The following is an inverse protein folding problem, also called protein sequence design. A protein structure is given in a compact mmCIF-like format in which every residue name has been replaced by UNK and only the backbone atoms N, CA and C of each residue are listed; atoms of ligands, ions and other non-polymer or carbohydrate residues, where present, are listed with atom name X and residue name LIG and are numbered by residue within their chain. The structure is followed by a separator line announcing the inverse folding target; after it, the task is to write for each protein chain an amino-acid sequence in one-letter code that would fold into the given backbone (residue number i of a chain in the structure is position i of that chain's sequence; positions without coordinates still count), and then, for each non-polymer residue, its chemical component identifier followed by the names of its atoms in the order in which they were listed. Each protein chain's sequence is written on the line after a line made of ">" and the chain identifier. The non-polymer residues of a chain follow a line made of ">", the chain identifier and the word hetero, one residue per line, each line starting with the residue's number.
data_IF_052151438897
#
_entry.id   IF_052151438897
#
_cell.length_a   1.000
_cell.length_b   1.000
_cell.length_c   1.000
_cell.angle_alpha   90.00
_cell.angle_beta   90.00
_cell.angle_gamma   90.00
#
_symmetry.space_group_name_H-M   'P 1'
#
loop_
_entity.id
_entity.type
_entity.pdbx_description
1 polymer ?
#
# COMPACT_ATOMS: atom_id res chain seq x y z
N UNK A 1 26.81 -2.14 54.44
CA UNK A 1 27.59 -2.76 53.00
C UNK A 1 26.69 -3.76 52.24
N UNK A 2 25.66 -3.75 51.75
CA UNK A 2 24.87 -4.37 51.23
C UNK A 2 23.47 -3.89 50.01
N UNK A 3 23.65 -2.54 49.76
CA UNK A 3 22.63 -1.91 49.04
C UNK A 3 23.13 -1.64 47.59
N UNK A 4 24.34 -2.33 46.58
CA UNK A 4 24.90 -1.83 45.59
C UNK A 4 24.24 -2.92 44.81
N UNK A 5 23.24 -4.38 44.84
CA UNK A 5 23.15 -5.08 43.54
C UNK A 5 21.82 -5.43 43.27
N UNK A 6 20.83 -4.22 44.10
CA UNK A 6 19.28 -4.51 43.15
C UNK A 6 19.23 -3.52 42.47
N UNK A 7 19.85 -2.69 42.12
CA UNK A 7 19.54 -2.08 41.22
C UNK A 7 19.89 -2.15 39.36
N UNK A 8 20.36 -3.60 39.37
CA UNK A 8 21.10 -4.30 37.87
C UNK A 8 19.92 -4.71 37.01
N UNK A 9 18.56 -5.05 37.77
CA UNK A 9 17.94 -6.27 37.52
C UNK A 9 16.74 -5.22 36.52
N UNK A 10 17.10 -4.02 36.26
CA UNK A 10 15.32 -3.06 35.79
C UNK A 10 15.78 -2.97 34.35
N UNK A 11 16.91 -2.59 34.00
CA UNK A 11 17.50 -1.89 32.87
C UNK A 11 17.65 -3.02 31.51
N UNK A 12 16.44 -4.01 31.45
CA UNK A 12 16.51 -4.25 29.92
C UNK A 12 16.07 -3.43 29.22
N UNK A 13 17.21 -2.71 29.11
CA UNK A 13 16.79 -1.77 27.81
C UNK A 13 15.68 -2.40 26.39
N UNK A 14 14.81 -1.77 26.32
CA UNK A 14 13.73 -2.37 25.47
C UNK A 14 14.28 -2.42 23.81
N UNK A 15 14.63 -3.85 23.67
CA UNK A 15 15.17 -3.94 22.28
C UNK A 15 14.34 -3.56 21.18
N UNK A 16 14.65 -2.29 20.50
CA UNK A 16 13.68 -2.40 19.15
C UNK A 16 14.34 -3.09 18.06
N UNK A 17 13.31 -3.47 17.45
CA UNK A 17 13.58 -4.23 16.02
C UNK A 17 12.99 -3.81 15.14
N UNK A 18 13.45 -3.85 14.16
CA UNK A 18 13.08 -3.43 12.95
C UNK A 18 11.33 -4.21 12.40
N UNK A 19 10.69 -3.58 12.11
CA UNK A 19 9.28 -4.34 11.98
C UNK A 19 8.70 -5.17 10.90
N UNK A 20 9.38 -5.15 9.80
CA UNK A 20 9.90 -6.15 8.50
C UNK A 20 10.68 -6.87 8.61
N UNK A 21 11.63 -7.08 8.81
CA UNK A 21 12.97 -8.37 9.09
C UNK A 21 12.93 -8.62 10.73
N UNK A 22 12.69 -7.91 11.76
CA UNK A 22 12.57 -8.20 13.23
C UNK A 22 14.15 -8.18 13.68
N UNK A 23 15.11 -7.54 12.52
CA UNK A 23 16.66 -7.50 12.98
C UNK A 23 16.49 -6.55 13.67
N UNK A 24 17.59 -6.27 14.85
CA UNK A 24 17.60 -5.56 16.22
C UNK A 24 18.70 -4.15 15.39
N UNK A 25 17.51 -3.10 16.29
CA UNK A 25 18.41 -1.47 15.90
C UNK A 25 18.64 -0.87 16.76
N UNK A 26 19.56 0.02 16.62
CA UNK A 26 20.68 0.67 17.23
C UNK A 26 19.51 1.75 17.54
N UNK A 27 18.81 2.21 18.97
CA UNK A 27 18.09 3.17 18.77
C UNK A 27 18.88 4.45 18.96
N UNK A 28 20.25 4.45 19.87
CA UNK A 28 21.19 5.38 20.09
C UNK A 28 21.75 6.33 18.19
N UNK A 29 21.46 5.69 17.29
CA UNK A 29 22.02 6.50 15.68
C UNK A 29 20.70 6.00 14.94
N UNK A 30 19.99 6.93 15.01
CA UNK A 30 18.21 7.25 14.48
C UNK A 30 19.02 6.87 12.70
N UNK A 31 19.62 7.77 12.67
CA UNK A 31 19.83 7.76 11.19
C UNK A 31 20.14 6.43 10.47
N UNK A 32 20.86 5.40 11.25
CA UNK A 32 21.54 3.78 10.78
C UNK A 32 20.03 3.23 10.74
N UNK A 33 19.09 3.52 12.15
CA UNK A 33 17.76 2.89 11.84
C UNK A 33 17.04 3.43 10.29
N UNK A 34 17.30 4.74 10.38
CA UNK A 34 16.50 5.37 8.66
C UNK A 34 17.06 4.65 7.71
N UNK A 35 18.27 4.57 7.74
CA UNK A 35 19.14 4.24 6.63
C UNK A 35 18.91 2.53 6.42
N UNK A 36 18.61 1.44 7.63
CA UNK A 36 17.98 0.11 7.52
C UNK A 36 16.77 0.10 6.68
N UNK A 37 15.71 0.97 7.20
CA UNK A 37 14.26 1.05 6.78
C UNK A 37 14.58 1.16 5.01
N UNK A 38 15.21 2.59 4.58
CA UNK A 38 15.51 2.70 3.48
C UNK A 38 15.87 1.41 2.36
N UNK A 39 17.25 1.06 3.00
CA UNK A 39 17.79 0.12 2.41
C UNK A 39 16.91 -1.16 2.27
N UNK A 40 16.96 -1.74 3.38
CA UNK A 40 16.80 -3.30 3.57
C UNK A 40 14.95 -3.73 3.01
N UNK A 41 14.20 -2.27 3.32
CA UNK A 41 12.98 -2.40 2.46
C UNK A 41 12.18 -2.05 1.77
N UNK A 42 12.99 -0.78 1.24
CA UNK A 42 12.42 0.48 1.18
C UNK A 42 10.97 1.80 1.78
N UNK A 43 11.36 1.44 2.92
CA UNK A 43 10.26 1.72 3.48
C UNK A 43 10.75 3.31 4.01
N UNK A 44 9.74 4.50 3.88
CA UNK A 44 10.23 5.69 3.95
C UNK A 44 9.00 5.81 4.68
N UNK A 45 9.66 6.98 5.65
CA UNK A 45 8.82 7.67 6.58
C UNK A 45 8.43 9.33 6.69
N UNK A 46 7.54 9.59 5.94
CA UNK A 46 7.75 11.02 6.03
C UNK A 46 8.08 11.92 6.82
N UNK A 47 8.55 12.95 6.79
CA UNK A 47 8.83 13.80 7.86
C UNK A 47 9.78 13.13 8.80
N UNK A 48 10.86 12.35 8.48
CA UNK A 48 11.35 11.61 9.09
C UNK A 48 12.29 12.32 10.27
N UNK A 49 12.45 13.59 10.38
CA UNK A 49 13.61 14.21 10.89
C UNK A 49 12.46 14.91 11.89
N UNK A 50 11.47 15.14 12.02
CA UNK A 50 10.23 15.72 12.60
C UNK A 50 9.84 14.36 13.79
N UNK A 51 10.00 13.64 13.79
CA UNK A 51 9.93 12.42 14.60
C UNK A 51 10.39 12.87 15.95
N UNK A 52 9.64 12.66 16.91
CA UNK A 52 9.91 12.52 18.46
C UNK A 52 10.46 11.29 19.00
N UNK A 53 9.52 10.71 18.79
CA UNK A 53 9.25 8.80 19.39
C UNK A 53 9.73 7.97 18.48
N UNK A 54 10.91 7.49 17.78
CA UNK A 54 11.47 6.52 17.33
C UNK A 54 10.82 5.32 17.83
N UNK A 55 11.20 5.31 19.09
CA UNK A 55 11.27 4.04 19.79
C UNK A 55 9.66 3.47 19.56
N UNK A 56 8.83 4.62 20.11
CA UNK A 56 7.42 4.01 20.32
C UNK A 56 6.86 4.17 18.74
N UNK A 57 7.35 4.75 17.81
CA UNK A 57 6.79 4.61 16.08
C UNK A 57 7.04 3.07 15.71
N UNK A 58 8.20 2.86 16.21
CA UNK A 58 8.87 1.22 15.46
C UNK A 58 7.73 0.32 16.40
N UNK A 59 7.91 0.70 17.59
CA UNK A 59 7.21 -0.74 18.61
C UNK A 59 6.18 -0.82 17.95
N UNK A 60 4.80 0.55 17.72
CA UNK A 60 4.06 0.49 17.16
C UNK A 60 3.38 -0.04 15.86
N UNK A 61 4.23 0.36 14.82
CA UNK A 61 4.54 -0.24 13.65
C UNK A 61 5.04 -1.91 13.54
N UNK A 62 5.73 -2.29 14.70
CA UNK A 62 5.90 -3.97 14.61
C UNK A 62 4.40 -4.87 15.17
N UNK A 63 3.73 -3.84 16.14
CA UNK A 63 2.56 -4.42 16.78
C UNK A 63 1.17 -4.33 15.62
N UNK A 64 1.18 -3.15 15.38
CA UNK A 64 0.24 -2.96 13.54
C UNK A 64 0.31 -4.06 12.41
N UNK A 65 1.57 -4.11 12.38
CA UNK A 65 1.91 -5.48 11.06
C UNK A 65 1.95 -6.72 11.69
N UNK A 66 2.76 -7.18 12.72
CA UNK A 66 2.81 -8.72 13.21
C UNK A 66 1.40 -9.11 14.27
N UNK A 67 1.49 -8.12 15.03
CA UNK A 67 0.20 -8.63 15.80
C UNK A 67 -1.94 -8.55 15.06
N UNK A 68 -1.47 -7.47 14.93
CA UNK A 68 -2.97 -7.21 13.89
C UNK A 68 -2.94 -7.14 12.91
N UNK A 69 -1.96 -7.80 11.77
CA UNK A 69 -1.68 -7.95 10.32
C UNK A 69 -2.37 -7.18 9.54
N UNK A 70 -2.24 -5.35 9.68
CA UNK A 70 -2.29 -4.68 9.24
C UNK A 70 -1.47 -4.30 8.05
N UNK A 71 -2.13 -4.11 6.81
CA UNK A 71 -1.39 -3.31 5.99
C UNK A 71 -1.32 -1.54 6.31
N UNK A 72 -0.38 -1.11 6.29
CA UNK A 72 0.12 0.07 6.66
C UNK A 72 -0.22 1.61 5.40
N UNK A 73 -0.35 0.80 4.18
CA UNK A 73 -1.39 1.94 3.38
C UNK A 73 -2.19 1.95 3.01
N UNK A 74 -3.02 0.36 2.91
CA UNK A 74 -4.23 0.32 1.69
C UNK A 74 -5.18 0.02 3.16
N UNK A 75 -4.97 -0.01 4.78
CA UNK A 75 -6.00 -0.11 5.53
C UNK A 75 -6.32 -1.45 5.20
N UNK A 76 -6.10 -2.61 4.92
CA UNK A 76 -6.35 -4.17 4.49
C UNK A 76 -6.24 -4.57 5.89
N UNK A 77 -7.19 -5.31 6.63
CA UNK A 77 -7.15 -5.35 7.86
C UNK A 77 -7.51 -6.77 7.73
N UNK A 78 -6.68 -7.76 8.73
CA UNK A 78 -6.65 -9.16 8.95
C UNK A 78 -8.46 -9.47 9.45
N UNK A 79 -9.06 -10.30 8.64
CA UNK A 79 -10.10 -11.00 9.10
C UNK A 79 -9.83 -12.53 10.50
N UNK A 80 -9.45 -12.26 11.55
CA UNK A 80 -9.39 -13.50 12.26
C UNK A 80 -10.54 -14.70 12.80
N UNK A 81 -10.47 -15.54 11.52
CA UNK A 81 -11.79 -16.17 12.44
C UNK A 81 -12.06 -16.74 13.86
N UNK A 82 -11.54 -16.44 14.69
CA UNK A 82 -11.49 -16.54 16.16
C UNK A 82 -11.66 -15.46 16.73
N UNK A 83 -11.94 -14.18 15.82
CA UNK A 83 -11.64 -13.33 16.57
C UNK A 83 -13.36 -12.62 16.21
N UNK A 84 -14.51 -13.43 17.01
CA UNK A 84 -15.31 -12.81 16.81
C UNK A 84 -15.95 -11.73 17.26
N UNK A 85 -16.80 -10.97 16.37
CA UNK A 85 -17.25 -9.62 16.80
C UNK A 85 -18.50 -9.84 18.59
N UNK A 86 -18.52 -10.63 18.35
CA UNK A 86 -19.35 -11.55 19.97
C UNK A 86 -18.45 -11.24 20.77
N UNK A 87 -16.88 -10.73 20.88
CA UNK A 87 -16.68 -10.97 22.52
C UNK A 87 -16.25 -9.50 22.70
N UNK A 88 -16.95 -8.77 22.12
CA UNK A 88 -17.04 -6.72 22.00
C UNK A 88 -18.33 -6.92 22.53
N UNK A 89 -19.15 -7.36 22.16
CA UNK A 89 -20.76 -7.77 22.71
C UNK A 89 -21.23 -8.27 23.57
N UNK A 90 -20.29 -8.46 24.63
CA UNK A 90 -20.93 -8.94 25.88
C UNK A 90 -20.35 -8.37 27.01
N UNK A 91 -20.96 -7.14 27.10
CA UNK A 91 -21.22 -6.40 28.29
C UNK A 91 -22.49 -5.48 29.08
N UNK A 92 -23.42 -4.90 27.84
CA UNK A 92 -24.47 -4.02 28.45
C UNK A 92 -25.58 -3.99 27.71
N UNK A 93 -26.50 -5.95 27.72
CA UNK A 93 -27.93 -5.70 27.49
C UNK A 93 -28.14 -6.96 28.21
N UNK A 94 -28.42 -7.27 29.26
CA UNK A 94 -29.94 -7.24 30.48
C UNK A 94 -31.13 -6.80 29.68
N UNK A 95 -31.12 -6.97 28.80
CA UNK A 95 -33.11 -6.69 28.23
C UNK A 95 -33.43 -7.77 28.30
N UNK A 96 -34.43 -8.46 29.33
CA UNK A 96 -35.36 -9.28 29.35
C UNK A 96 -36.48 -9.04 28.68
N UNK A 97 -37.04 -9.54 27.71
CA UNK A 97 -37.72 -9.59 26.66
C UNK A 97 -38.54 -10.74 26.03
N UNK A 98 -39.32 -11.44 27.13
CA UNK A 98 -40.59 -11.91 26.85
C UNK A 98 -40.69 -12.66 25.26
N UNK A 99 -40.93 -13.85 25.62
CA UNK A 99 -41.31 -15.02 24.30
C UNK A 99 -42.76 -14.49 24.36
N UNK A 100 -43.07 -15.13 23.02
CA UNK A 100 -44.22 -15.23 22.02
C UNK A 100 -43.93 -14.41 21.12
N UNK A 101 -43.40 -14.92 19.60
CA UNK A 101 -44.19 -14.69 18.23
C UNK A 101 -43.50 -15.45 17.13
N UNK A 102 -44.66 -16.69 17.31
CA UNK A 102 -44.33 -17.98 16.06
C UNK A 102 -44.92 -17.63 14.62
N UNK A 103 -43.97 -16.50 13.91
CA UNK A 103 -44.13 -16.77 12.64
C UNK A 103 -42.91 -16.80 11.65
N UNK A 104 -43.63 -17.06 10.70
CA UNK A 104 -43.35 -17.37 9.10
C UNK A 104 -41.71 -17.72 8.91
N UNK A 105 -41.96 -19.04 8.08
CA UNK A 105 -40.92 -19.47 7.01
C UNK A 105 -40.78 -18.89 5.95
N UNK A 106 -39.79 -17.70 5.56
CA UNK A 106 -39.57 -17.46 4.26
C UNK A 106 -37.90 -17.80 3.36
N UNK A 107 -37.85 -19.10 3.09
CA UNK A 107 -36.90 -19.87 2.61
C UNK A 107 -35.99 -18.74 1.31
N UNK A 108 -35.60 -17.65 1.12
CA UNK A 108 -34.85 -17.14 0.32
C UNK A 108 -33.58 -16.84 0.86
N UNK A 109 -32.87 -17.92 0.82
CA UNK A 109 -31.47 -18.22 0.62
C UNK A 109 -30.65 -17.01 -0.21
N UNK A 110 -31.13 -16.42 -0.92
CA UNK A 110 -30.02 -14.90 -1.32
C UNK A 110 -28.67 -15.48 -0.35
N UNK A 111 -27.88 -16.07 -0.74
CA UNK A 111 -26.60 -16.18 -0.66
C UNK A 111 -25.54 -15.10 -1.17
N UNK A 112 -26.17 -14.03 -0.87
CA UNK A 112 -25.34 -12.94 -1.58
C UNK A 112 -23.95 -13.26 -1.69
N UNK A 113 -23.19 -13.78 -2.70
CA UNK A 113 -22.04 -14.04 -2.04
C UNK A 113 -20.89 -12.99 -1.92
N UNK A 114 -21.32 -12.89 -0.55
CA UNK A 114 -19.74 -11.73 0.22
C UNK A 114 -19.39 -11.26 -0.87
N UNK A 115 -18.76 -10.04 -1.30
CA UNK A 115 -17.31 -10.12 -1.98
C UNK A 115 -16.46 -10.30 -1.36
N UNK A 116 -15.82 -11.82 -2.08
CA UNK A 116 -14.64 -12.26 -1.80
C UNK A 116 -13.63 -11.22 -0.83
N UNK A 117 -13.99 -11.75 0.75
CA UNK A 117 -12.75 -11.57 1.94
C UNK A 117 -11.84 -12.11 1.87
N UNK A 118 -11.44 -12.54 0.70
CA UNK A 118 -9.91 -13.11 -0.04
C UNK A 118 -8.44 -13.03 0.37
N UNK A 119 -8.77 -11.28 0.98
CA UNK A 119 -7.56 -10.22 1.13
C UNK A 119 -7.15 -10.52 2.61
N UNK A 120 -8.07 -11.13 3.32
CA UNK A 120 -7.55 -11.24 4.65
C UNK A 120 -6.11 -11.78 4.85
N UNK A 121 -5.36 -11.54 5.76
CA UNK A 121 -4.05 -11.66 6.01
C UNK A 121 -4.52 -12.91 6.97
N UNK A 122 -3.72 -14.08 6.95
CA UNK A 122 -3.90 -15.15 8.26
C UNK A 122 -2.77 -14.59 9.32
N UNK A 123 -1.79 -14.02 8.73
CA UNK A 123 -0.99 -13.59 9.72
C UNK A 123 0.28 -12.42 9.47
N UNK A 124 0.69 -11.63 10.42
CA UNK A 124 1.51 -10.80 10.00
C UNK A 124 2.70 -11.07 8.69
N UNK A 125 3.06 -12.02 8.69
CA UNK A 125 3.90 -12.60 7.36
C UNK A 125 3.12 -12.65 6.48
N UNK A 126 1.91 -12.68 6.44
CA UNK A 126 1.20 -12.32 4.91
C UNK A 126 0.98 -11.13 5.02
N UNK A 127 0.74 -10.39 5.96
CA UNK A 127 0.74 -8.91 5.62
C UNK A 127 2.14 -7.88 4.82
N UNK A 128 3.00 -8.98 5.74
CA UNK A 128 4.14 -8.76 4.88
C UNK A 128 4.15 -8.99 3.45
N UNK A 129 4.03 -10.31 3.34
CA UNK A 129 4.00 -10.29 1.89
C UNK A 129 3.19 -9.56 0.99
N UNK A 130 1.63 -9.03 1.45
CA UNK A 130 1.18 -8.19 0.87
C UNK A 130 1.72 -7.05 0.45
N UNK A 131 2.42 -6.81 1.30
CA UNK A 131 3.29 -4.86 1.83
C UNK A 131 4.12 -5.08 0.45
N UNK A 132 5.44 -6.26 0.41
CA UNK A 132 6.10 -5.87 -0.60
C UNK A 132 5.75 -6.65 -1.96
N UNK A 133 4.42 -7.14 -2.46
CA UNK A 133 4.10 -8.01 -3.55
C UNK A 133 3.62 -6.57 -4.03
N UNK A 134 2.81 -5.56 -3.16
CA UNK A 134 2.08 -4.49 -3.88
C UNK A 134 2.61 -3.22 -3.84
N UNK A 135 4.13 -3.17 -2.80
CA UNK A 135 4.78 -2.21 -2.76
C UNK A 135 4.27 -0.85 -1.88
N UNK A 136 3.97 -1.48 -0.62
CA UNK A 136 3.04 -0.74 0.18
C UNK A 136 3.96 -0.38 1.61
N UNK A 137 4.71 -0.23 1.74
CA UNK A 137 6.04 0.01 2.19
C UNK A 137 6.25 1.46 2.34
N UNK A 138 5.10 2.17 2.70
CA UNK A 138 5.21 3.32 3.37
C UNK A 138 3.87 3.77 4.02
N UNK A 139 4.21 4.63 4.84
CA UNK A 139 2.51 5.06 6.16
C UNK A 139 2.21 5.71 4.87
N UNK A 140 0.74 5.63 4.91
CA UNK A 140 0.05 6.87 4.12
C UNK A 140 -0.57 7.85 5.43
N UNK A 141 -0.31 8.66 4.73
CA UNK A 141 -0.54 10.34 5.47
C UNK A 141 -2.14 10.80 5.61
N UNK A 142 -2.42 10.72 4.08
CA UNK A 142 -3.67 11.08 3.33
C UNK A 142 -4.96 10.44 4.02
N UNK A 143 -6.11 11.10 3.69
CA UNK A 143 -7.17 10.54 4.11
C UNK A 143 -7.45 10.81 5.46
N UNK A 144 -6.57 11.08 6.30
CA UNK A 144 -6.92 11.20 8.29
C UNK A 144 -5.56 10.27 8.40
N UNK A 145 -5.50 9.44 7.69
CA UNK A 145 -3.89 8.51 8.15
C UNK A 145 -2.88 9.24 9.28
N UNK A 146 -2.78 10.27 9.01
CA UNK A 146 -1.39 11.19 9.76
C UNK A 146 -2.17 11.28 11.41
N UNK A 147 -3.53 11.73 11.88
CA UNK A 147 -3.86 11.15 13.08
C UNK A 147 -3.57 9.76 13.84
N UNK A 148 -3.01 9.00 13.17
CA UNK A 148 -2.64 8.13 13.91
C UNK A 148 -1.50 7.90 14.18
N UNK A 149 -0.64 8.63 13.60
CA UNK A 149 0.88 8.66 13.91
C UNK A 149 1.08 10.23 14.63
N UNK A 150 0.06 11.06 15.13
CA UNK A 150 0.42 11.98 14.69
C UNK A 150 1.63 12.32 17.10
N UNK A 151 0.80 11.23 17.73
CA UNK A 151 1.54 11.01 19.05
C UNK A 151 3.35 11.03 18.84
N UNK A 152 3.66 10.64 17.28
CA UNK A 152 5.17 10.15 17.67
C UNK A 152 5.79 11.47 16.77
N UNK A 153 5.44 12.89 16.55
CA UNK A 153 6.00 13.94 15.81
C UNK A 153 5.88 15.31 16.74
N UNK A 154 6.55 15.97 16.36
CA UNK A 154 6.59 16.86 17.59
C UNK A 154 6.07 18.43 17.35
N UNK A 155 5.24 18.36 16.33
CA UNK A 155 4.06 19.55 15.67
C UNK A 155 3.47 18.71 14.53
N UNK A 156 2.68 17.72 14.81
CA UNK A 156 1.71 17.19 13.77
C UNK A 156 1.21 17.99 12.81
N UNK A 157 0.10 19.33 13.45
CA UNK A 157 -0.72 20.08 12.99
C UNK A 157 0.06 21.05 12.14
N UNK A 158 1.22 20.90 12.19
CA UNK A 158 1.70 21.98 11.06
C UNK A 158 2.70 21.03 9.91
N UNK A 159 3.07 19.80 10.47
CA UNK A 159 3.40 19.25 9.21
C UNK A 159 2.42 18.58 8.16
N UNK A 160 1.14 18.12 8.83
CA UNK A 160 0.80 17.59 7.81
C UNK A 160 -1.01 18.25 7.79
N UNK A 161 -1.39 19.46 8.44
CA UNK A 161 -2.48 20.30 8.13
C UNK A 161 -1.94 21.16 6.94
N UNK A 162 -2.18 20.26 5.82
CA UNK A 162 -1.82 21.67 4.98
C UNK A 162 -2.86 23.19 5.03
N UNK A 163 -2.33 23.82 5.56
CA UNK A 163 -3.31 24.96 5.28
C UNK A 163 -3.60 25.48 4.18
N UNK A 164 -5.20 25.12 4.67
CA UNK A 164 -6.06 25.51 3.27
C UNK A 164 -5.28 26.63 2.81
N UNK A 165 -5.18 26.78 1.67
CA UNK A 165 -4.75 28.13 1.04
C UNK A 165 -5.89 28.98 1.29
N UNK A 166 -5.71 29.80 2.10
CA UNK A 166 -6.67 31.42 2.06
C UNK A 166 -7.38 31.45 1.12
N UNK A 167 -7.92 30.88 0.45
CA UNK A 167 -8.87 31.50 -0.43
C UNK A 167 -8.90 32.92 -0.42
N UNK A 168 -8.30 33.91 -1.28
CA UNK A 168 -8.16 35.15 -0.79
C UNK A 168 -9.50 35.58 -0.85
N UNK A 169 -9.61 36.32 0.13
CA UNK A 169 -11.43 36.75 0.72
C UNK A 169 -11.89 37.90 -0.56
N UNK A 170 -11.97 37.46 -1.77
CA UNK A 170 -12.10 38.55 -2.91
C UNK A 170 -13.79 39.08 -2.44
N UNK A 171 -13.69 40.09 -1.90
CA UNK A 171 -14.63 41.27 -1.90
C UNK A 171 -16.34 40.69 -1.15
N UNK A 172 -16.05 40.86 0.01
CA UNK A 172 -17.25 41.49 0.07
C UNK A 172 -17.28 43.07 -0.43
N UNK A 173 -18.29 42.63 -1.19
CA UNK A 173 -18.44 44.27 -2.43
C UNK A 173 -19.56 44.34 -1.85
N UNK A 174 -20.22 45.25 -1.05
CA UNK A 174 -21.65 45.96 -1.23
C UNK A 174 -22.14 45.98 -1.94
N UNK A 175 -23.40 45.66 -2.07
CA UNK A 175 -24.18 46.06 -3.40
C UNK A 175 -25.56 45.06 -3.66
N UNK A 176 -26.98 45.38 -2.33
CA UNK A 176 -27.91 45.38 -3.43
C UNK A 176 -28.34 44.82 -4.70
N UNK A 177 -28.66 44.20 -5.28
CA UNK A 177 -29.90 43.65 -6.33
C UNK A 177 -30.44 42.40 -7.02
N UNK A 178 -31.38 41.58 -6.92
CA UNK A 178 -32.13 40.92 -7.83
C UNK A 178 -31.53 39.89 -8.42
N UNK A 179 -32.54 39.02 -8.11
CA UNK A 179 -33.43 38.07 -9.67
C UNK A 179 -32.73 36.86 -10.31
N UNK A 180 -32.72 35.75 -9.86
CA UNK A 180 -33.39 34.46 -10.80
C UNK A 180 -32.34 34.98 -12.41
N UNK A 181 -31.84 33.71 -12.82
CA UNK A 181 -31.82 33.38 -14.05
C UNK A 181 -30.91 31.73 -14.15
N UNK A 182 -31.65 31.14 -14.33
CA UNK A 182 -31.26 29.51 -14.90
C UNK A 182 -30.24 29.93 -16.23
N UNK A 183 -28.97 29.45 -16.15
CA UNK A 183 -28.14 29.30 -17.48
C UNK A 183 -27.61 28.10 -17.37
N UNK A 184 -27.65 26.61 -18.20
CA UNK A 184 -26.92 25.59 -18.64
C UNK A 184 -25.97 26.12 -19.12
N UNK A 185 -25.11 25.67 -19.76
CA UNK A 185 -24.04 25.11 -20.73
C UNK A 185 -23.29 26.20 -20.39
N UNK A 186 -22.27 25.82 -19.62
CA UNK A 186 -20.20 26.28 -19.89
C UNK A 186 -19.35 25.28 -20.23
N UNK A 187 -18.77 25.20 -21.73
CA UNK A 187 -17.95 24.45 -22.42
C UNK A 187 -16.69 24.15 -21.36
N UNK A 188 -16.09 22.69 -21.28
CA UNK A 188 -15.04 22.19 -20.81
C UNK A 188 -13.90 23.38 -21.27
N UNK A 189 -13.24 24.13 -20.36
CA UNK A 189 -12.10 24.52 -20.70
C UNK A 189 -10.99 23.31 -20.55
N UNK A 190 -9.92 23.52 -21.60
CA UNK A 190 -9.31 22.92 -21.91
C UNK A 190 -7.97 22.79 -21.24
N UNK A 191 -7.64 22.49 -19.89
CA UNK A 191 -6.58 22.32 -18.92
C UNK A 191 -5.26 22.55 -20.24
N UNK A 192 -4.18 23.69 -20.83
CA UNK A 192 -3.42 23.54 -21.45
C UNK A 192 -2.36 23.43 -20.36
N UNK A 193 -1.68 21.78 -20.43
CA UNK A 193 -0.39 21.98 -19.55
C UNK A 193 0.97 22.93 -19.58
N UNK A 194 1.17 23.59 -18.97
CA UNK A 194 2.17 24.30 -19.23
C UNK A 194 3.22 24.02 -19.67
N UNK A 195 3.71 24.37 -20.61
CA UNK A 195 5.23 23.83 -20.92
C UNK A 195 6.30 24.14 -20.42
N UNK A 196 7.34 23.80 -19.96
CA UNK A 196 8.25 23.73 -18.97
C UNK A 196 9.40 24.64 -19.61
N UNK A 197 8.92 26.27 -19.90
CA UNK A 197 10.33 27.03 -19.39
C UNK A 197 11.40 26.68 -18.50
N UNK A 198 12.49 26.07 -19.62
CA UNK A 198 13.98 26.07 -19.25
C UNK A 198 14.30 26.76 -18.93
N UNK A 199 14.58 27.75 -17.73
CA UNK A 199 15.37 29.02 -17.32
C UNK A 199 17.07 28.46 -17.50
N UNK A 200 17.91 28.46 -18.32
CA UNK A 200 18.82 28.08 -18.95
C UNK A 200 19.47 29.58 -17.70
N UNK A 201 20.03 29.22 -16.55
CA UNK A 201 20.93 29.95 -15.95
C UNK A 201 21.73 29.29 -14.79
N UNK A 202 23.12 28.46 -14.94
CA UNK A 202 23.66 28.13 -13.80
C UNK A 202 25.11 27.52 -15.01
N UNK A 203 25.89 28.57 -15.63
CA UNK A 203 27.01 28.26 -16.01
C UNK A 203 28.34 27.62 -15.12
N UNK A 204 27.93 26.27 -14.73
CA UNK A 204 29.09 25.39 -13.84
C UNK A 204 29.14 25.03 -15.23
N UNK A 205 30.46 24.74 -15.78
CA UNK A 205 31.53 24.07 -16.09
C UNK A 205 32.16 22.54 -14.74
N UNK A 206 31.04 21.79 -14.54
CA UNK A 206 31.84 21.00 -13.58
C UNK A 206 31.51 19.31 -14.52
N UNK A 207 32.30 19.00 -14.76
CA UNK A 207 32.24 18.03 -15.63
C UNK A 207 31.32 16.97 -15.12
N UNK A 208 30.80 16.25 -15.53
CA UNK A 208 29.55 15.19 -15.22
C UNK A 208 29.95 14.17 -14.45
N UNK A 209 29.69 14.28 -13.33
CA UNK A 209 30.46 12.63 -12.57
C UNK A 209 30.57 11.40 -13.14
N UNK A 210 31.48 10.67 -13.66
CA UNK A 210 31.88 9.87 -13.96
C UNK A 210 30.51 8.69 -13.48
N UNK A 211 30.13 8.42 -14.69
CA UNK A 211 29.27 7.31 -14.81
C UNK A 211 29.16 6.29 -13.86
N UNK A 212 29.81 5.74 -12.45
CA UNK A 212 29.77 4.23 -12.45
C UNK A 212 28.87 3.28 -12.81
N UNK A 213 29.45 2.78 -14.07
CA UNK A 213 28.71 1.77 -14.28
C UNK A 213 29.04 -0.14 -13.50
N UNK A 214 28.02 -0.06 -13.25
CA UNK A 214 27.98 -1.16 -12.27
C UNK A 214 28.49 -2.61 -13.33
N UNK A 215 29.43 -3.37 -13.31
CA UNK A 215 29.89 -4.22 -13.86
C UNK A 215 29.04 -5.30 -13.38
N UNK A 216 27.95 -5.66 -14.04
CA UNK A 216 26.72 -6.77 -13.84
C UNK A 216 27.36 -7.72 -14.45
N UNK A 217 27.51 -8.64 -13.21
CA UNK A 217 27.74 -10.15 -14.01
C UNK A 217 26.61 -11.13 -14.71
N UNK A 218 27.05 -11.82 -15.34
CA UNK A 218 26.03 -12.22 -16.40
C UNK A 218 25.46 -13.60 -15.80
N UNK A 219 24.10 -13.25 -15.52
CA UNK A 219 23.45 -14.10 -15.07
C UNK A 219 22.69 -13.33 -13.28
N UNK A 220 23.03 -11.78 -12.90
CA UNK A 220 22.14 -11.77 -11.76
C UNK A 220 20.78 -10.77 -12.64
N UNK A 221 19.87 -11.52 -12.61
CA UNK A 221 18.99 -10.76 -13.18
C UNK A 221 18.31 -9.94 -12.36
N UNK A 222 18.59 -9.57 -10.66
CA UNK A 222 17.91 -9.05 -9.73
C UNK A 222 18.86 -7.48 -10.09
N UNK A 223 20.12 -7.74 -9.93
CA UNK A 223 21.43 -6.75 -10.55
C UNK A 223 21.03 -5.48 -11.98
N UNK A 224 20.70 -6.20 -12.99
CA UNK A 224 20.18 -6.32 -13.95
C UNK A 224 18.72 -5.17 -13.87
N UNK A 225 17.55 -5.48 -13.14
CA UNK A 225 16.68 -5.47 -13.21
C UNK A 225 16.89 -3.59 -12.04
N UNK A 226 17.63 -3.86 -10.98
CA UNK A 226 18.25 -2.32 -10.61
C UNK A 226 18.32 -1.68 -11.66
N UNK A 227 19.43 -2.05 -12.28
CA UNK A 227 20.29 -1.04 -13.60
C UNK A 227 19.35 -0.48 -14.73
N UNK A 228 18.37 -1.60 -15.01
CA UNK A 228 17.31 -1.02 -15.78
C UNK A 228 16.04 0.11 -15.02
N UNK A 229 15.96 0.12 -14.01
CA UNK A 229 14.98 0.43 -13.33
C UNK A 229 15.61 2.26 -13.00
N UNK A 230 16.39 2.12 -12.46
CA UNK A 230 17.33 3.53 -12.45
C UNK A 230 18.03 3.96 -13.89
N UNK A 231 18.33 3.38 -14.58
CA UNK A 231 18.51 4.07 -16.42
C UNK A 231 17.09 4.45 -16.78
N UNK A 232 16.26 3.91 -16.82
CA UNK A 232 15.18 4.80 -17.61
C UNK A 232 13.63 4.43 -16.71
N UNK A 233 14.07 5.19 -15.38
CA UNK A 233 12.87 5.45 -14.42
C UNK A 233 11.79 4.46 -14.61
N UNK A 234 11.97 3.35 -14.59
CA UNK A 234 10.97 2.71 -14.55
C UNK A 234 10.93 1.75 -13.63
N UNK A 235 9.84 1.22 -12.77
CA UNK A 235 9.33 0.66 -11.77
C UNK A 235 9.73 -0.61 -11.51
N UNK A 236 10.43 -0.81 -10.57
CA UNK A 236 11.68 -2.43 -10.04
C UNK A 236 11.20 -3.59 -10.40
N UNK A 237 9.22 -3.85 -10.15
CA UNK A 237 9.08 -4.93 -10.60
C UNK A 237 8.66 -5.28 -12.28
N UNK A 238 8.39 -3.81 -12.95
CA UNK A 238 8.85 -4.12 -14.42
C UNK A 238 10.06 -4.33 -14.94
N UNK A 239 10.64 -3.90 -14.54
CA UNK A 239 12.44 -3.93 -14.76
C UNK A 239 12.69 -5.51 -14.62
N UNK A 240 12.55 -6.29 -13.43
CA UNK A 240 12.18 -7.61 -12.89
C UNK A 240 11.72 -8.76 -14.10
N UNK A 241 10.75 -8.00 -14.65
CA UNK A 241 9.70 -8.72 -15.92
C UNK A 241 10.77 -8.80 -17.08
N UNK A 242 11.36 -7.60 -17.42
CA UNK A 242 12.37 -7.46 -18.75
C UNK A 242 13.53 -8.40 -18.10
N UNK A 243 14.26 -8.26 -16.89
CA UNK A 243 15.24 -9.42 -17.12
C UNK A 243 15.40 -10.59 -17.40
N UNK A 244 13.61 -11.05 -16.74
CA UNK A 244 13.55 -12.70 -16.83
C UNK A 244 12.87 -12.88 -17.96
N UNK A 245 12.41 -12.10 -18.97
CA UNK A 245 12.30 -12.33 -20.38
C UNK A 245 13.01 -13.18 -21.19
N UNK A 246 14.34 -13.55 -20.61
CA UNK A 246 15.20 -13.93 -21.78
C UNK A 246 15.57 -13.08 -23.17
N UNK A 247 14.93 -12.40 -23.35
CA UNK A 247 15.97 -10.71 -24.06
C UNK A 247 17.20 -10.69 -23.32
N UNK A 248 17.84 -10.84 -24.82
CA UNK A 248 19.94 -10.81 -23.72
C UNK A 248 20.03 -9.49 -23.20
N UNK A 249 20.68 -9.73 -21.95
CA UNK A 249 21.02 -7.92 -21.24
C UNK A 249 21.58 -7.01 -22.23
N UNK A 250 22.28 -7.25 -23.58
CA UNK A 250 23.03 -6.69 -24.65
C UNK A 250 21.99 -5.80 -25.01
N UNK A 251 20.99 -6.55 -25.40
CA UNK A 251 19.49 -5.74 -26.09
C UNK A 251 19.00 -4.54 -25.65
N UNK A 252 18.34 -5.02 -24.18
CA UNK A 252 18.13 -4.09 -23.27
C UNK A 252 18.91 -2.94 -23.02
N UNK A 253 20.32 -2.87 -22.54
CA UNK A 253 20.98 -1.41 -22.47
C UNK A 253 21.73 -0.70 -23.39
N UNK A 254 21.02 -1.70 -24.83
CA UNK A 254 21.40 -0.56 -26.23
C UNK A 254 20.06 0.02 -26.36
N UNK A 255 18.92 -0.44 -26.54
CA UNK A 255 17.39 0.29 -26.25
C UNK A 255 17.55 1.32 -25.74
N UNK A 256 16.38 2.26 -26.53
CA UNK A 256 15.98 3.38 -25.83
C UNK A 256 15.31 3.93 -24.74
N UNK A 257 15.70 5.08 -23.89
CA UNK A 257 14.19 4.76 -22.85
C UNK A 257 12.78 4.86 -23.03
N UNK A 258 12.83 5.39 -24.06
CA UNK A 258 11.50 5.32 -24.73
C UNK A 258 10.97 3.61 -25.09
N UNK A 259 11.96 3.45 -25.39
CA UNK A 259 11.27 1.92 -26.43
C UNK A 259 11.46 0.63 -25.04
N UNK A 260 12.53 1.08 -24.35
CA UNK A 260 12.22 0.49 -22.64
C UNK A 260 10.90 0.31 -21.76
N UNK A 261 10.46 1.58 -22.05
CA UNK A 261 8.95 2.38 -21.09
C UNK A 261 7.70 1.46 -22.23
N UNK A 262 8.03 1.36 -23.39
CA UNK A 262 7.34 0.58 -24.27
C UNK A 262 6.84 -0.83 -24.56
N UNK A 263 8.56 -1.52 -24.19
CA UNK A 263 8.25 -2.84 -23.98
C UNK A 263 7.63 -3.20 -22.81
N UNK A 264 8.38 -2.75 -21.55
CA UNK A 264 7.61 -2.89 -20.41
C UNK A 264 5.88 -2.75 -20.27
N UNK A 265 5.65 -1.55 -20.89
CA UNK A 265 4.33 -1.57 -21.04
C UNK A 265 3.33 -2.76 -21.55
N UNK A 266 3.85 -3.07 -22.99
CA UNK A 266 3.22 -4.11 -23.99
C UNK A 266 3.33 -5.59 -22.87
N UNK A 267 4.51 -6.23 -21.95
CA UNK A 267 4.46 -7.24 -21.72
C UNK A 267 3.63 -7.01 -20.16
N UNK A 268 3.02 -5.95 -19.62
CA UNK A 268 2.11 -6.10 -18.88
C UNK A 268 0.77 -6.34 -19.32
N UNK A 269 0.56 -5.55 -20.50
CA UNK A 269 -1.00 -5.40 -21.31
C UNK A 269 -0.83 -6.59 -21.91
N UNK A 270 0.55 -7.87 -22.42
CA UNK A 270 0.28 -9.26 -22.63
C UNK A 270 -0.13 -10.13 -21.51
N UNK A 271 0.25 -9.85 -20.09
CA UNK A 271 0.14 -10.68 -19.25
C UNK A 271 -1.23 -10.51 -18.70
N UNK A 272 -1.56 -9.15 -18.76
CA UNK A 272 -3.19 -8.77 -18.00
C UNK A 272 -4.03 -9.61 -19.17
N UNK A 273 -3.77 -9.27 -20.71
CA UNK A 273 -3.90 -10.21 -21.37
C UNK A 273 -4.87 -11.71 -21.42
N UNK A 274 -3.28 -12.22 -21.16
CA UNK A 274 -3.18 -13.47 -20.99
C UNK A 274 -3.72 -14.34 -19.43
N UNK A 275 -4.01 -13.71 -18.69
CA UNK A 275 -4.55 -13.51 -16.86
C UNK A 275 -6.23 -13.82 -17.10
N UNK A 276 -6.95 -12.48 -18.27
CA UNK A 276 -8.39 -12.66 -18.56
C UNK A 276 -8.65 -13.43 -19.24
N UNK A 277 -7.74 -13.96 -20.13
CA UNK A 277 -7.90 -15.72 -20.84
C UNK A 277 -8.21 -16.38 -20.14
N UNK A 278 -7.50 -16.71 -19.26
CA UNK A 278 -7.19 -18.27 -18.10
C UNK A 278 -8.53 -17.72 -17.48
N UNK A 279 -8.92 -16.64 -16.81
CA UNK A 279 -10.15 -16.48 -15.93
C UNK A 279 -11.37 -17.24 -16.62
N UNK A 280 -11.72 -16.73 -18.21
CA UNK A 280 -12.40 -16.56 -19.06
C UNK A 280 -12.33 -18.42 -19.42
N UNK A 281 -11.37 -18.89 -19.54
CA UNK A 281 -11.67 -20.40 -19.81
C UNK A 281 -11.90 -20.97 -18.39
N UNK A 282 -11.44 -20.84 -17.40
CA UNK A 282 -11.94 -21.30 -15.78
C UNK A 282 -13.49 -20.88 -15.62
N UNK A 283 -14.08 -19.85 -15.56
CA UNK A 283 -15.37 -19.65 -15.72
C UNK A 283 -15.91 -20.39 -16.72
N UNK A 284 -15.86 -20.79 -18.32
CA UNK A 284 -16.45 -21.68 -19.00
C UNK A 284 -16.50 -23.29 -18.79
N UNK A 285 -15.15 -23.32 -18.14
CA UNK A 285 -14.72 -24.64 -17.40
C UNK A 285 -15.76 -25.12 -16.40
N UNK A 286 -16.32 -24.16 -15.60
CA UNK A 286 -16.83 -24.36 -14.16
C UNK A 286 -18.09 -24.49 -14.77
N UNK A 287 -18.75 -23.30 -15.37
CA UNK A 287 -20.08 -24.04 -15.83
C UNK A 287 -20.27 -24.92 -16.92
N UNK A 288 -19.47 -25.74 -17.59
CA UNK A 288 -19.39 -27.16 -18.14
C UNK A 288 -19.84 -28.15 -17.15
N UNK A 289 -18.66 -27.84 -15.81
CA UNK A 289 -19.34 -29.13 -14.66
C UNK A 289 -20.40 -28.80 -14.31
N UNK A 290 -20.90 -27.83 -13.47
CA UNK A 290 -22.18 -27.44 -12.87
C UNK A 290 -23.43 -27.85 -13.81
N UNK A 291 -23.62 -28.05 -15.37
CA UNK A 291 -23.96 -28.99 -16.53
C UNK A 291 -24.40 -30.14 -16.42
N UNK A 292 -23.10 -30.68 -16.23
CA UNK A 292 -22.92 -32.14 -15.79
C UNK A 292 -23.49 -32.41 -14.76
N UNK A 293 -22.99 -31.74 -13.47
CA UNK A 293 -23.58 -32.37 -12.31
C UNK A 293 -25.09 -32.20 -12.16
N UNK A 294 -26.14 -31.41 -12.78
CA UNK A 294 -27.66 -30.76 -12.96
C UNK A 294 -27.88 -32.21 -13.56
N UNK A 295 -27.17 -32.79 -14.58
CA UNK A 295 -27.73 -33.62 -15.15
C UNK A 295 -27.63 -34.96 -14.56
N UNK A 296 -26.37 -35.28 -13.98
CA UNK A 296 -26.21 -36.93 -12.83
C UNK A 296 -27.29 -36.46 -12.00
N UNK A 297 -28.18 -35.58 -11.26
CA UNK A 297 -29.09 -35.18 -10.04
C UNK A 297 -29.99 -35.68 -10.99
N UNK A 298 -30.79 -34.80 -11.98
CA UNK A 298 -31.83 -35.26 -12.62
C UNK A 298 -32.42 -36.30 -13.20
N UNK A 299 -31.48 -37.01 -13.69
CA UNK A 299 -31.63 -39.00 -13.62
C UNK A 299 -31.35 -39.71 -12.99
N UNK A 300 -31.38 -39.15 -11.70
CA UNK A 300 -31.69 -40.47 -9.92
C UNK A 300 -32.66 -40.10 -9.63
N UNK A 301 -33.97 -38.95 -10.01
CA UNK A 301 -35.06 -38.68 -10.04
C UNK A 301 -36.23 -39.54 -10.99
N UNK A 302 -36.01 -40.49 -11.67
CA UNK A 302 -36.83 -40.95 -13.03
C UNK A 302 -36.53 -42.98 -12.28
N UNK A 303 -36.12 -43.28 -11.66
CA UNK A 303 -36.21 -44.40 -11.42
C UNK A 303 -36.92 -44.51 -9.77
#
# INVERSE_FOLDING_TARGET
>A
MTDAKAQSLWSHAIQIVCPFCLDPLDQSDIDSVQSHLAAAHSFHVPHSHAITDWPGLLLYLETKIHDLGHCLHCHATYWNPHWTPDMMRTSDSDSERDEDDDNDQSDDDDDEELPEMRDAFRSGQDALKHMFARGHNAIRMESGGWREYASFYDTPEELFVTKVPELPSQLSANGAHSSLQLARNAPRLSVHRPSKHVLANSSSDQPPPPRVRAVIRAGDSRALAQDLALQHSIPIHQANKLARSGVKSAALTTMSTSDIRHLAKTMEQAEKSTRRAQMSDSMARGLKANKHDRLRFAGSLSN
#
